data_IF_781189437090
#
_entry.id   IF_781189437090
#
_cell.length_a   1.000
_cell.length_b   1.000
_cell.length_c   1.000
_cell.angle_alpha   90.00
_cell.angle_beta   90.00
_cell.angle_gamma   90.00
#
_symmetry.space_group_name_H-M   'P 1'
#
loop_
_entity.id
_entity.type
_entity.pdbx_description
1 polymer ?
2 branched ?
3 branched ?
4 non-polymer ?
5 non-polymer ?
6 non-polymer ?
7 water ?
#
# COMPACT_ATOMS: atom_id res chain seq x y z
N UNK A 27 8.80 22.75 0.44
CA UNK A 27 10.24 22.47 0.38
C UNK A 27 10.53 21.33 -0.60
N UNK A 28 11.10 21.68 -1.74
CA UNK A 28 11.34 20.68 -2.79
C UNK A 28 12.53 19.79 -2.48
N UNK A 29 13.48 20.26 -1.68
CA UNK A 29 14.76 19.58 -1.55
C UNK A 29 15.09 19.30 -0.09
N UNK A 30 15.90 18.28 0.17
CA UNK A 30 16.54 18.14 1.48
C UNK A 30 17.28 19.41 1.88
N UNK A 31 17.19 19.76 3.16
CA UNK A 31 17.84 20.99 3.64
C UNK A 31 19.34 21.00 3.36
N UNK A 32 19.98 19.83 3.36
CA UNK A 32 21.42 19.78 3.10
C UNK A 32 21.78 20.24 1.70
N UNK A 33 20.81 20.34 0.80
CA UNK A 33 21.07 20.64 -0.61
C UNK A 33 21.18 22.13 -0.89
N UNK A 34 20.93 22.99 0.09
CA UNK A 34 21.04 24.44 -0.03
C UNK A 34 22.38 24.93 0.46
N UNK A 35 22.98 25.96 -0.17
CA UNK A 35 22.48 26.62 -1.38
C UNK A 35 22.77 25.80 -2.63
N UNK A 36 22.17 26.19 -3.77
CA UNK A 36 22.41 25.57 -5.07
C UNK A 36 21.94 24.12 -5.10
N UNK A 37 20.67 23.85 -4.82
CA UNK A 37 20.22 22.45 -4.88
C UNK A 37 20.17 21.85 -6.29
N UNK A 38 20.12 22.68 -7.32
CA UNK A 38 20.07 22.19 -8.71
C UNK A 38 21.47 22.10 -9.33
N UNK A 39 22.52 22.13 -8.51
CA UNK A 39 23.87 21.99 -9.03
C UNK A 39 23.97 20.77 -9.93
N UNK A 40 24.60 20.95 -11.09
CA UNK A 40 24.80 19.86 -12.04
C UNK A 40 23.65 19.57 -12.97
N UNK A 41 22.49 20.19 -12.78
CA UNK A 41 21.30 19.90 -13.56
C UNK A 41 21.15 20.97 -14.64
N UNK A 42 20.98 20.54 -15.89
CA UNK A 42 20.72 21.49 -16.97
C UNK A 42 19.23 21.82 -17.00
N UNK A 43 18.91 23.12 -16.96
CA UNK A 43 17.51 23.53 -16.99
C UNK A 43 16.93 23.37 -18.38
N UNK A 44 15.72 22.79 -18.46
CA UNK A 44 15.03 22.63 -19.73
C UNK A 44 13.64 23.27 -19.76
N UNK A 45 12.80 23.01 -18.75
CA UNK A 45 11.40 23.45 -18.76
C UNK A 45 10.94 23.78 -17.34
N UNK A 46 10.32 24.96 -17.17
CA UNK A 46 9.98 25.49 -15.85
C UNK A 46 8.87 24.73 -15.13
N UNK A 47 8.22 23.76 -15.76
CA UNK A 47 7.19 23.03 -15.05
C UNK A 47 7.76 21.99 -14.09
N UNK A 48 9.04 21.65 -14.25
CA UNK A 48 9.65 20.52 -13.59
C UNK A 48 10.72 20.98 -12.59
N UNK A 49 10.96 20.15 -11.57
CA UNK A 49 11.96 20.47 -10.57
C UNK A 49 13.34 20.62 -11.21
N UNK A 50 14.00 21.72 -10.89
CA UNK A 50 15.28 22.08 -11.50
C UNK A 50 15.19 22.19 -13.03
N UNK A 51 13.98 22.34 -13.56
CA UNK A 51 13.78 22.41 -14.99
C UNK A 51 13.97 21.11 -15.72
N UNK A 52 14.03 20.00 -15.01
CA UNK A 52 14.36 18.70 -15.59
C UNK A 52 13.18 17.77 -15.49
N UNK A 53 12.57 17.35 -16.61
CA UNK A 53 11.38 16.49 -16.52
C UNK A 53 11.64 15.18 -15.79
N UNK A 54 12.87 14.68 -15.80
CA UNK A 54 13.13 13.44 -15.07
C UNK A 54 12.88 13.59 -13.57
N UNK A 55 12.87 14.82 -13.06
CA UNK A 55 12.71 15.07 -11.64
C UNK A 55 11.26 15.35 -11.26
N UNK A 56 10.33 15.30 -12.20
CA UNK A 56 8.93 15.39 -11.88
C UNK A 56 8.46 16.83 -11.79
N UNK A 57 7.17 17.01 -11.57
CA UNK A 57 6.58 18.35 -11.62
C UNK A 57 6.82 19.12 -10.33
N UNK A 58 6.90 20.45 -10.47
CA UNK A 58 7.02 21.32 -9.30
C UNK A 58 5.79 21.19 -8.41
N UNK A 59 4.61 21.31 -9.02
CA UNK A 59 3.35 21.29 -8.28
C UNK A 59 2.86 19.84 -8.16
N UNK A 60 2.64 19.41 -6.93
CA UNK A 60 2.15 18.08 -6.64
C UNK A 60 0.65 18.11 -6.34
N UNK A 61 0.00 16.94 -6.36
CA UNK A 61 -1.45 16.89 -6.16
C UNK A 61 -1.91 17.55 -4.86
N UNK A 62 -3.03 18.28 -4.95
CA UNK A 62 -3.60 18.96 -3.79
C UNK A 62 -4.91 18.37 -3.29
N UNK A 63 -5.54 17.43 -4.01
CA UNK A 63 -6.86 16.93 -3.62
C UNK A 63 -6.85 15.42 -3.51
N UNK A 64 -7.89 14.92 -2.84
CA UNK A 64 -8.06 13.49 -2.62
C UNK A 64 -8.56 12.82 -3.89
N UNK A 65 -8.09 11.60 -4.20
CA UNK A 65 -7.18 10.68 -3.50
C UNK A 65 -5.71 10.93 -3.70
N UNK A 66 -5.35 11.71 -4.72
CA UNK A 66 -3.94 11.75 -5.12
C UNK A 66 -3.06 12.29 -4.01
N UNK A 67 -3.54 13.30 -3.28
CA UNK A 67 -2.68 13.81 -2.22
C UNK A 67 -2.48 12.76 -1.13
N UNK A 68 -3.49 11.90 -0.88
CA UNK A 68 -3.31 10.82 0.09
C UNK A 68 -2.21 9.85 -0.35
N UNK A 69 -2.14 9.55 -1.65
CA UNK A 69 -1.12 8.64 -2.16
C UNK A 69 0.29 9.24 -2.14
N UNK A 70 0.42 10.56 -2.03
CA UNK A 70 1.72 11.20 -2.09
C UNK A 70 2.14 11.79 -0.76
N UNK A 71 1.37 11.54 0.30
CA UNK A 71 1.63 12.14 1.60
C UNK A 71 2.96 11.70 2.19
N UNK A 72 3.42 10.49 1.87
CA UNK A 72 4.66 9.98 2.44
C UNK A 72 5.82 10.04 1.45
N UNK A 73 5.68 10.79 0.36
CA UNK A 73 6.61 10.76 -0.76
C UNK A 73 7.64 11.88 -0.63
N UNK A 74 8.89 11.52 -0.39
CA UNK A 74 10.02 12.44 -0.50
C UNK A 74 10.72 12.11 -1.80
N UNK A 75 10.59 12.99 -2.80
CA UNK A 75 10.88 12.58 -4.17
C UNK A 75 12.35 12.22 -4.40
N UNK A 76 13.29 12.80 -3.64
CA UNK A 76 14.70 12.43 -3.77
C UNK A 76 15.21 11.60 -2.59
N UNK A 77 14.33 11.16 -1.70
CA UNK A 77 14.83 10.63 -0.45
C UNK A 77 15.57 11.72 0.30
N UNK A 78 16.78 11.40 0.76
CA UNK A 78 17.67 12.38 1.37
C UNK A 78 18.75 12.85 0.42
N UNK A 79 18.63 12.55 -0.88
CA UNK A 79 19.63 12.93 -1.87
C UNK A 79 19.31 14.29 -2.47
N UNK A 80 20.35 14.92 -3.05
CA UNK A 80 20.14 16.10 -3.88
C UNK A 80 19.87 15.67 -5.32
N UNK A 81 19.26 16.54 -6.14
CA UNK A 81 18.89 16.12 -7.51
C UNK A 81 19.98 15.43 -8.31
N UNK A 82 21.20 16.00 -8.34
CA UNK A 82 22.26 15.37 -9.13
C UNK A 82 22.68 14.03 -8.54
N UNK A 83 22.75 13.94 -7.20
CA UNK A 83 23.05 12.67 -6.55
C UNK A 83 22.03 11.61 -6.92
N UNK A 84 20.76 12.01 -7.02
CA UNK A 84 19.68 11.06 -7.31
C UNK A 84 19.81 10.52 -8.74
N UNK A 85 20.03 11.42 -9.71
CA UNK A 85 20.23 10.98 -11.09
C UNK A 85 21.49 10.16 -11.24
N UNK A 86 22.56 10.54 -10.52
CA UNK A 86 23.79 9.76 -10.61
C UNK A 86 23.58 8.33 -10.10
N UNK A 87 22.72 8.16 -9.10
CA UNK A 87 22.45 6.84 -8.54
C UNK A 87 21.51 6.02 -9.42
N UNK A 88 20.47 6.64 -9.99
CA UNK A 88 19.38 5.88 -10.60
C UNK A 88 19.26 6.05 -12.11
N UNK A 89 20.13 6.84 -12.74
CA UNK A 89 20.07 7.03 -14.17
C UNK A 89 21.47 6.85 -14.78
N UNK A 90 21.51 6.77 -16.12
CA UNK A 90 22.78 6.56 -16.81
C UNK A 90 23.66 7.81 -16.81
N UNK A 91 23.06 8.99 -16.69
CA UNK A 91 23.83 10.22 -16.73
C UNK A 91 23.03 11.32 -16.05
N UNK A 92 23.75 12.23 -15.38
CA UNK A 92 23.12 13.43 -14.85
C UNK A 92 22.78 14.38 -16.00
N UNK A 93 23.55 14.35 -17.09
CA UNK A 93 23.28 15.20 -18.25
C UNK A 93 21.90 14.87 -18.83
N UNK A 94 21.33 15.78 -19.65
CA UNK A 94 19.96 15.57 -20.16
C UNK A 94 19.71 14.25 -20.87
N UNK A 95 20.76 13.66 -21.45
CA UNK A 95 20.59 12.39 -22.17
C UNK A 95 20.54 11.19 -21.25
N UNK A 96 20.73 11.35 -19.95
CA UNK A 96 20.64 10.20 -19.05
C UNK A 96 19.21 9.70 -18.94
N UNK A 97 19.06 8.38 -18.87
CA UNK A 97 17.75 7.75 -18.71
C UNK A 97 17.73 6.87 -17.47
N UNK A 98 16.55 6.72 -16.88
CA UNK A 98 16.45 5.94 -15.67
C UNK A 98 16.77 4.48 -15.96
N UNK A 99 17.44 3.84 -15.00
CA UNK A 99 17.78 2.43 -15.07
C UNK A 99 16.81 1.67 -14.18
N UNK A 100 16.20 0.61 -14.72
CA UNK A 100 15.11 -0.10 -14.07
C UNK A 100 15.59 -1.38 -13.39
N UNK A 101 14.84 -1.86 -12.40
CA UNK A 101 15.23 -3.07 -11.68
C UNK A 101 15.06 -4.31 -12.54
N UNK A 102 15.77 -5.39 -12.21
CA UNK A 102 15.68 -6.60 -13.02
C UNK A 102 14.37 -7.34 -12.74
N UNK A 103 14.08 -8.32 -13.59
CA UNK A 103 12.94 -9.21 -13.40
C UNK A 103 11.62 -8.45 -13.30
N UNK A 104 11.48 -7.39 -14.09
CA UNK A 104 10.27 -6.57 -14.12
C UNK A 104 9.97 -5.93 -12.76
N UNK A 105 10.97 -5.80 -11.89
CA UNK A 105 10.80 -5.09 -10.64
C UNK A 105 10.06 -5.87 -9.58
N UNK A 106 9.87 -7.17 -9.76
CA UNK A 106 9.33 -7.98 -8.67
C UNK A 106 10.40 -8.17 -7.59
N UNK A 107 9.96 -8.19 -6.34
CA UNK A 107 10.88 -8.48 -5.24
C UNK A 107 11.48 -9.87 -5.41
N UNK A 108 12.76 -10.00 -5.11
CA UNK A 108 13.49 -11.24 -5.29
C UNK A 108 13.60 -12.01 -3.99
N UNK A 109 13.58 -13.34 -4.09
CA UNK A 109 13.68 -14.21 -2.93
C UNK A 109 15.16 -14.50 -2.63
N UNK A 110 15.41 -15.38 -1.66
CA UNK A 110 16.79 -15.66 -1.26
C UNK A 110 17.58 -16.38 -2.33
N UNK A 111 16.92 -16.93 -3.35
CA UNK A 111 17.59 -17.53 -4.50
C UNK A 111 17.66 -16.57 -5.69
N UNK A 112 17.44 -15.27 -5.44
CA UNK A 112 17.45 -14.24 -6.48
C UNK A 112 16.41 -14.49 -7.57
N UNK A 113 15.31 -15.15 -7.21
CA UNK A 113 14.24 -15.39 -8.14
C UNK A 113 13.04 -14.50 -7.83
N UNK A 114 12.37 -13.96 -8.84
CA UNK A 114 11.25 -13.05 -8.57
C UNK A 114 10.09 -13.79 -7.91
N UNK A 115 9.44 -13.09 -6.99
CA UNK A 115 8.27 -13.62 -6.29
C UNK A 115 7.04 -13.14 -7.04
N UNK A 116 6.35 -14.07 -7.70
CA UNK A 116 5.11 -13.74 -8.38
C UNK A 116 4.37 -15.02 -8.70
N UNK A 117 3.12 -14.87 -9.08
CA UNK A 117 2.35 -15.97 -9.61
C UNK A 117 1.33 -15.46 -10.60
N UNK A 118 0.85 -16.36 -11.43
CA UNK A 118 -0.29 -16.02 -12.27
C UNK A 118 -1.55 -16.03 -11.41
N UNK A 119 -2.31 -14.94 -11.47
CA UNK A 119 -3.52 -14.84 -10.66
C UNK A 119 -4.65 -14.25 -11.48
N UNK A 120 -5.88 -14.67 -11.16
CA UNK A 120 -7.07 -14.17 -11.83
C UNK A 120 -7.57 -12.93 -11.09
N UNK A 121 -7.71 -11.83 -11.78
CA UNK A 121 -8.28 -10.66 -11.14
C UNK A 121 -9.80 -10.72 -11.24
N UNK A 122 -10.53 -10.57 -10.13
CA UNK A 122 -11.98 -10.79 -10.17
C UNK A 122 -12.73 -9.57 -10.65
N UNK A 123 -13.90 -9.83 -11.22
CA UNK A 123 -14.79 -8.75 -11.66
C UNK A 123 -15.15 -7.88 -10.46
N UNK A 124 -14.98 -6.57 -10.60
CA UNK A 124 -15.21 -5.61 -9.55
C UNK A 124 -13.96 -4.99 -8.97
N UNK A 125 -12.80 -5.61 -9.13
CA UNK A 125 -11.57 -5.10 -8.54
C UNK A 125 -11.18 -3.76 -9.16
N UNK A 126 -10.74 -2.83 -8.31
CA UNK A 126 -10.32 -1.50 -8.77
C UNK A 126 -8.80 -1.39 -8.81
N UNK A 127 -8.27 -0.87 -9.91
CA UNK A 127 -6.84 -0.78 -10.15
C UNK A 127 -6.50 0.65 -10.54
N UNK A 128 -5.24 1.06 -10.30
CA UNK A 128 -4.82 2.36 -10.78
C UNK A 128 -3.38 2.31 -11.30
N UNK A 129 -2.94 3.43 -11.88
CA UNK A 129 -1.69 3.44 -12.65
C UNK A 129 -1.25 4.88 -12.87
N UNK A 130 0.05 5.14 -12.69
CA UNK A 130 0.67 6.37 -13.17
C UNK A 130 1.43 5.99 -14.45
N UNK A 131 0.89 6.39 -15.59
CA UNK A 131 1.52 6.06 -16.86
C UNK A 131 0.51 5.96 -17.98
N UNK A 132 1.03 5.87 -19.20
CA UNK A 132 0.16 5.82 -20.39
C UNK A 132 -0.48 4.44 -20.53
N UNK A 133 -1.54 4.39 -21.32
CA UNK A 133 -2.28 3.13 -21.43
C UNK A 133 -1.58 2.12 -22.34
N UNK A 134 -0.42 2.46 -22.88
CA UNK A 134 0.32 1.47 -23.65
C UNK A 134 1.18 0.58 -22.77
N UNK A 135 1.21 0.82 -21.47
CA UNK A 135 2.01 0.03 -20.56
C UNK A 135 1.24 -1.16 -19.99
N UNK A 136 1.92 -1.86 -19.07
CA UNK A 136 1.43 -3.16 -18.57
C UNK A 136 1.54 -3.30 -17.06
N UNK A 137 1.73 -2.22 -16.30
CA UNK A 137 1.93 -2.29 -14.87
C UNK A 137 0.79 -1.57 -14.16
N UNK A 138 0.02 -2.31 -13.36
CA UNK A 138 -1.05 -1.74 -12.55
C UNK A 138 -0.79 -2.00 -11.06
N UNK A 139 -1.52 -1.27 -10.22
CA UNK A 139 -1.41 -1.39 -8.77
C UNK A 139 -2.83 -1.41 -8.23
N UNK A 140 -3.04 -1.89 -7.00
CA UNK A 140 -4.37 -1.79 -6.43
C UNK A 140 -4.70 -0.34 -6.15
N UNK A 141 -5.96 0.05 -6.42
CA UNK A 141 -6.38 1.42 -6.20
C UNK A 141 -5.96 1.92 -4.82
N UNK A 142 -5.32 3.09 -4.80
CA UNK A 142 -4.96 3.76 -3.56
C UNK A 142 -3.58 3.46 -3.02
N UNK A 143 -2.81 2.59 -3.66
CA UNK A 143 -1.47 2.27 -3.17
C UNK A 143 -0.63 3.55 -3.08
N UNK A 144 0.08 3.77 -1.97
CA UNK A 144 0.97 4.94 -1.87
C UNK A 144 1.99 4.96 -3.01
N UNK A 145 2.34 6.17 -3.45
CA UNK A 145 3.36 6.29 -4.49
C UNK A 145 4.65 5.57 -4.10
N UNK A 146 5.06 5.67 -2.85
CA UNK A 146 6.34 5.05 -2.45
C UNK A 146 6.29 3.52 -2.53
N UNK A 147 5.11 2.91 -2.48
CA UNK A 147 4.99 1.46 -2.62
C UNK A 147 5.17 0.99 -4.05
N UNK A 148 5.17 1.91 -5.01
CA UNK A 148 5.17 1.57 -6.43
C UNK A 148 6.56 1.56 -7.05
N UNK A 149 7.57 2.09 -6.35
CA UNK A 149 8.94 2.17 -6.87
C UNK A 149 8.96 2.74 -8.29
N UNK A 150 8.35 3.91 -8.46
CA UNK A 150 8.35 4.66 -9.71
C UNK A 150 9.28 5.87 -9.59
N UNK A 151 9.87 6.30 -10.69
CA UNK A 151 10.69 7.52 -10.68
C UNK A 151 9.81 8.76 -10.65
N UNK A 152 10.38 9.94 -10.39
CA UNK A 152 9.54 11.16 -10.31
C UNK A 152 8.80 11.47 -11.59
N UNK A 153 9.33 11.06 -12.75
CA UNK A 153 8.74 11.45 -14.02
C UNK A 153 7.41 10.77 -14.31
N UNK A 154 7.07 9.70 -13.59
CA UNK A 154 5.75 9.11 -13.80
C UNK A 154 4.62 10.03 -13.34
N UNK A 155 4.91 11.08 -12.57
CA UNK A 155 3.93 12.08 -12.18
C UNK A 155 3.77 13.20 -13.20
N UNK A 156 4.56 13.20 -14.27
CA UNK A 156 4.43 14.24 -15.27
C UNK A 156 3.12 14.10 -16.01
N UNK A 157 2.47 15.23 -16.30
CA UNK A 157 1.20 15.24 -17.01
C UNK A 157 1.46 15.26 -18.51
N UNK A 158 0.81 14.34 -19.23
CA UNK A 158 0.92 14.33 -20.70
C UNK A 158 -0.37 14.68 -21.41
N UNK A 159 -1.52 14.43 -20.79
CA UNK A 159 -2.81 14.80 -21.31
C UNK A 159 -3.57 15.52 -20.21
N UNK A 160 -4.10 16.70 -20.52
CA UNK A 160 -4.81 17.49 -19.53
C UNK A 160 -6.01 16.79 -18.92
N UNK A 161 -6.55 15.79 -19.62
CA UNK A 161 -7.67 15.03 -19.06
C UNK A 161 -7.24 14.09 -17.96
N UNK A 162 -5.94 13.91 -17.77
CA UNK A 162 -5.41 12.98 -16.77
C UNK A 162 -4.24 13.63 -16.04
N UNK A 163 -4.53 14.57 -15.14
CA UNK A 163 -3.47 15.18 -14.34
C UNK A 163 -2.60 14.11 -13.69
N UNK A 164 -1.29 14.35 -13.72
CA UNK A 164 -0.31 13.47 -13.10
C UNK A 164 -0.26 12.10 -13.77
N UNK A 165 -0.85 11.99 -14.97
CA UNK A 165 -0.91 10.72 -15.70
C UNK A 165 -1.58 9.61 -14.90
N UNK A 166 -2.52 9.98 -14.04
CA UNK A 166 -3.13 9.04 -13.09
C UNK A 166 -4.45 8.51 -13.66
N UNK A 167 -4.55 7.19 -13.76
CA UNK A 167 -5.72 6.51 -14.32
C UNK A 167 -6.25 5.50 -13.32
N UNK A 168 -7.58 5.36 -13.27
CA UNK A 168 -8.23 4.37 -12.41
C UNK A 168 -9.13 3.49 -13.26
N UNK A 169 -9.08 2.17 -13.01
CA UNK A 169 -9.84 1.18 -13.77
C UNK A 169 -10.61 0.25 -12.85
N UNK A 170 -11.60 -0.44 -13.43
CA UNK A 170 -12.33 -1.50 -12.72
C UNK A 170 -12.45 -2.72 -13.63
N UNK A 171 -12.20 -3.90 -13.07
CA UNK A 171 -12.27 -5.15 -13.83
C UNK A 171 -13.73 -5.46 -14.17
N UNK A 172 -14.02 -5.64 -15.46
CA UNK A 172 -15.35 -6.00 -15.93
C UNK A 172 -15.43 -7.43 -16.47
N UNK A 173 -14.30 -8.07 -16.74
CA UNK A 173 -14.26 -9.50 -17.05
C UNK A 173 -12.97 -10.04 -16.47
N UNK A 174 -13.02 -11.22 -15.85
CA UNK A 174 -11.81 -11.70 -15.19
C UNK A 174 -10.71 -12.00 -16.20
N UNK A 175 -9.46 -11.76 -15.79
CA UNK A 175 -8.33 -12.14 -16.63
C UNK A 175 -7.12 -12.40 -15.75
N UNK A 176 -6.12 -13.09 -16.31
CA UNK A 176 -4.96 -13.52 -15.55
C UNK A 176 -3.82 -12.53 -15.76
N UNK A 177 -3.12 -12.20 -14.66
CA UNK A 177 -1.98 -11.28 -14.66
C UNK A 177 -0.86 -11.90 -13.85
N UNK A 178 0.34 -11.36 -14.04
CA UNK A 178 1.43 -11.66 -13.13
C UNK A 178 1.31 -10.80 -11.88
N UNK A 179 1.23 -11.43 -10.72
CA UNK A 179 0.90 -10.73 -9.48
C UNK A 179 2.03 -10.96 -8.47
N UNK A 180 2.58 -9.89 -7.92
CA UNK A 180 3.66 -10.03 -6.95
C UNK A 180 4.11 -8.75 -6.30
N UNK A 181 4.94 -8.88 -5.26
CA UNK A 181 5.43 -7.70 -4.53
C UNK A 181 6.41 -6.88 -5.36
N UNK A 182 6.48 -5.59 -5.04
CA UNK A 182 7.31 -4.64 -5.79
C UNK A 182 8.63 -4.44 -5.05
N UNK A 183 9.76 -4.64 -5.76
CA UNK A 183 11.07 -4.42 -5.15
C UNK A 183 11.31 -2.93 -4.90
N UNK A 184 12.06 -2.59 -3.86
CA UNK A 184 12.44 -1.18 -3.68
C UNK A 184 13.29 -0.71 -4.84
N UNK A 185 13.09 0.55 -5.24
CA UNK A 185 13.91 1.17 -6.27
C UNK A 185 13.68 2.67 -6.20
N UNK A 186 14.54 3.42 -6.88
CA UNK A 186 14.38 4.86 -7.04
C UNK A 186 14.30 5.56 -5.69
N UNK A 187 15.04 5.05 -4.69
CA UNK A 187 15.14 5.63 -3.35
C UNK A 187 13.84 5.48 -2.54
N UNK A 188 12.99 4.56 -2.91
CA UNK A 188 11.75 4.29 -2.19
C UNK A 188 11.70 2.84 -1.73
N UNK A 189 10.83 2.51 -0.77
CA UNK A 189 10.80 1.15 -0.22
C UNK A 189 10.07 0.13 -1.07
N UNK A 190 9.22 0.56 -2.01
CA UNK A 190 8.38 -0.37 -2.73
C UNK A 190 7.47 -1.15 -1.79
N UNK A 191 7.34 -2.44 -2.08
CA UNK A 191 6.53 -3.40 -1.32
C UNK A 191 5.02 -3.14 -1.39
N UNK A 192 4.55 -2.46 -2.43
CA UNK A 192 3.19 -2.65 -2.86
C UNK A 192 3.08 -3.98 -3.60
N UNK A 193 1.91 -4.22 -4.20
CA UNK A 193 1.72 -5.32 -5.14
C UNK A 193 1.56 -4.73 -6.53
N UNK A 194 2.22 -5.35 -7.51
CA UNK A 194 2.03 -4.94 -8.90
C UNK A 194 1.35 -6.04 -9.70
N UNK A 195 0.61 -5.63 -10.71
CA UNK A 195 -0.04 -6.53 -11.65
C UNK A 195 0.56 -6.28 -13.01
N UNK A 196 1.24 -7.28 -13.57
CA UNK A 196 1.90 -7.11 -14.86
C UNK A 196 1.06 -7.84 -15.89
N UNK A 197 0.48 -7.08 -16.81
CA UNK A 197 -0.49 -7.67 -17.71
C UNK A 197 0.19 -8.26 -18.93
N UNK A 198 -0.50 -9.22 -19.53
CA UNK A 198 -0.03 -9.85 -20.76
C UNK A 198 -0.48 -9.11 -22.01
N UNK A 199 -1.42 -8.17 -21.87
CA UNK A 199 -1.86 -7.26 -22.92
C UNK A 199 -1.79 -5.85 -22.36
N UNK A 200 -1.45 -4.86 -23.19
CA UNK A 200 -1.37 -3.53 -22.61
C UNK A 200 -2.76 -3.05 -22.20
N UNK A 201 -2.76 -2.03 -21.34
CA UNK A 201 -4.00 -1.59 -20.69
C UNK A 201 -5.03 -1.19 -21.74
N UNK A 202 -4.58 -0.49 -22.78
CA UNK A 202 -5.47 -0.12 -23.88
C UNK A 202 -6.17 -1.34 -24.47
N UNK A 203 -5.42 -2.42 -24.71
CA UNK A 203 -6.03 -3.60 -25.29
C UNK A 203 -7.03 -4.24 -24.34
N UNK A 204 -6.74 -4.19 -23.04
CA UNK A 204 -7.66 -4.76 -22.06
C UNK A 204 -8.96 -3.98 -22.01
N UNK A 205 -8.89 -2.66 -22.20
CA UNK A 205 -10.10 -1.84 -22.25
C UNK A 205 -10.89 -2.13 -23.51
N UNK A 206 -10.20 -2.16 -24.66
CA UNK A 206 -10.92 -2.38 -25.91
C UNK A 206 -11.58 -3.75 -25.96
N UNK A 207 -11.02 -4.74 -25.27
CA UNK A 207 -11.58 -6.09 -25.30
C UNK A 207 -12.55 -6.35 -24.17
N UNK A 208 -12.88 -5.35 -23.36
CA UNK A 208 -13.94 -5.49 -22.36
C UNK A 208 -13.53 -6.02 -21.01
N UNK A 209 -12.23 -6.07 -20.70
CA UNK A 209 -11.74 -6.57 -19.43
C UNK A 209 -11.66 -5.49 -18.37
N UNK A 210 -11.46 -4.24 -18.77
CA UNK A 210 -11.35 -3.10 -17.87
C UNK A 210 -12.23 -1.98 -18.39
N UNK A 211 -12.73 -1.15 -17.46
CA UNK A 211 -13.42 0.08 -17.80
C UNK A 211 -12.78 1.23 -17.03
N UNK A 212 -12.79 2.41 -17.63
CA UNK A 212 -12.20 3.59 -16.99
C UNK A 212 -13.18 4.20 -15.98
N UNK A 213 -12.65 4.60 -14.82
CA UNK A 213 -13.47 5.18 -13.75
C UNK A 213 -13.36 6.70 -13.76
N UNK A 214 -14.51 7.36 -13.65
CA UNK A 214 -14.53 8.79 -13.35
C UNK A 214 -14.07 9.03 -11.93
N UNK A 215 -13.46 10.21 -11.70
CA UNK A 215 -13.06 10.64 -10.37
C UNK A 215 -14.20 10.48 -9.36
N UNK A 216 -15.44 10.70 -9.80
CA UNK A 216 -16.61 10.55 -8.93
C UNK A 216 -16.78 9.12 -8.42
N UNK A 217 -16.07 8.15 -8.98
CA UNK A 217 -16.22 6.76 -8.60
C UNK A 217 -15.12 6.29 -7.67
N UNK A 218 -14.21 7.18 -7.26
CA UNK A 218 -13.22 6.85 -6.24
C UNK A 218 -12.93 8.05 -5.35
N UNK A 219 -13.96 8.84 -5.05
CA UNK A 219 -13.80 9.99 -4.16
C UNK A 219 -14.38 9.76 -2.76
N UNK A 220 -14.94 8.58 -2.48
CA UNK A 220 -15.53 8.26 -1.16
C UNK A 220 -14.90 6.98 -0.60
N UNK A 221 -14.77 6.92 0.73
CA UNK A 221 -14.13 5.77 1.38
C UNK A 221 -14.75 4.44 0.94
N UNK A 222 -16.08 4.37 0.89
CA UNK A 222 -16.74 3.11 0.56
C UNK A 222 -16.36 2.64 -0.84
N UNK A 223 -15.97 3.56 -1.72
CA UNK A 223 -15.55 3.19 -3.06
C UNK A 223 -14.17 2.52 -3.08
N UNK A 224 -13.47 2.45 -1.94
CA UNK A 224 -12.21 1.72 -1.83
C UNK A 224 -12.38 0.35 -1.19
N UNK A 225 -13.55 0.04 -0.66
CA UNK A 225 -13.81 -1.25 -0.04
C UNK A 225 -14.09 -2.32 -1.10
N UNK A 226 -14.35 -3.54 -0.64
CA UNK A 226 -14.41 -4.73 -1.48
C UNK A 226 -15.74 -5.44 -1.29
N UNK A 227 -16.69 -5.29 -2.20
CA UNK A 227 -17.94 -6.05 -2.13
C UNK A 227 -17.93 -7.37 -2.91
N UNK A 228 -16.87 -7.65 -3.67
CA UNK A 228 -16.90 -8.78 -4.61
C UNK A 228 -16.30 -10.07 -4.05
N UNK A 229 -15.34 -9.99 -3.12
CA UNK A 229 -14.78 -11.22 -2.57
C UNK A 229 -15.79 -11.87 -1.63
N UNK A 230 -16.14 -13.15 -1.80
CA UNK A 230 -17.16 -13.76 -0.94
C UNK A 230 -16.59 -14.15 0.43
N UNK A 231 -17.51 -14.33 1.37
CA UNK A 231 -17.14 -14.77 2.71
C UNK A 231 -16.79 -16.24 2.74
N UNK A 232 -16.20 -16.67 3.84
CA UNK A 232 -15.89 -18.09 4.01
C UNK A 232 -17.15 -18.93 4.10
N UNK A 233 -17.05 -20.17 3.61
CA UNK A 233 -18.17 -21.09 3.70
C UNK A 233 -18.34 -21.57 5.13
N UNK A 234 -19.55 -21.43 5.65
CA UNK A 234 -19.87 -21.92 6.99
C UNK A 234 -20.99 -22.96 6.94
N UNK B 26 -18.94 10.68 3.77
CA UNK B 26 -18.24 9.64 4.53
C UNK B 26 -18.69 9.68 6.01
N UNK B 27 -18.99 8.50 6.57
CA UNK B 27 -19.52 8.40 7.92
C UNK B 27 -19.24 7.02 8.49
N UNK B 28 -19.61 6.84 9.75
CA UNK B 28 -19.38 5.58 10.46
C UNK B 28 -20.14 4.43 9.81
N UNK B 29 -21.48 4.52 9.77
CA UNK B 29 -22.22 3.46 9.10
C UNK B 29 -22.69 3.93 7.72
N UNK B 30 -22.83 3.00 6.78
CA UNK B 30 -23.58 3.30 5.55
C UNK B 30 -24.96 3.87 5.88
N UNK B 31 -25.44 4.75 5.01
CA UNK B 31 -26.74 5.40 5.25
C UNK B 31 -27.88 4.38 5.34
N UNK B 32 -27.75 3.25 4.63
CA UNK B 32 -28.78 2.23 4.62
C UNK B 32 -29.05 1.68 6.02
N UNK B 33 -28.05 1.70 6.89
CA UNK B 33 -28.17 1.03 8.18
C UNK B 33 -29.05 1.79 9.15
N UNK B 34 -29.29 3.08 8.94
CA UNK B 34 -30.16 3.84 9.81
C UNK B 34 -31.62 3.46 9.57
N UNK B 35 -32.50 3.68 10.56
CA UNK B 35 -32.28 4.41 11.82
C UNK B 35 -31.73 3.59 13.00
N UNK B 36 -31.47 2.29 12.82
CA UNK B 36 -31.00 1.43 13.91
C UNK B 36 -29.81 0.62 13.42
N UNK B 37 -28.65 1.25 13.25
CA UNK B 37 -27.51 0.55 12.65
C UNK B 37 -26.94 -0.57 13.51
N UNK B 38 -27.22 -0.57 14.82
CA UNK B 38 -26.71 -1.59 15.73
C UNK B 38 -27.72 -2.70 15.99
N UNK B 39 -28.81 -2.77 15.23
CA UNK B 39 -29.77 -3.86 15.41
C UNK B 39 -29.07 -5.20 15.22
N UNK B 40 -29.46 -6.18 16.04
CA UNK B 40 -28.82 -7.48 15.99
C UNK B 40 -27.53 -7.60 16.76
N UNK B 41 -26.96 -6.50 17.26
CA UNK B 41 -25.66 -6.52 17.93
C UNK B 41 -25.90 -6.45 19.44
N UNK B 42 -25.22 -7.33 20.17
CA UNK B 42 -25.30 -7.30 21.64
C UNK B 42 -24.30 -6.30 22.18
N UNK B 43 -24.80 -5.29 22.88
CA UNK B 43 -23.92 -4.29 23.50
C UNK B 43 -23.09 -4.92 24.61
N UNK B 44 -21.82 -4.52 24.67
CA UNK B 44 -20.90 -5.00 25.70
C UNK B 44 -20.15 -3.88 26.40
N UNK B 45 -19.66 -2.88 25.66
CA UNK B 45 -18.84 -1.83 26.27
C UNK B 45 -18.80 -0.63 25.32
N UNK B 46 -18.99 0.57 25.91
CA UNK B 46 -19.12 1.86 25.24
C UNK B 46 -17.98 2.19 24.29
N UNK B 47 -16.79 1.61 24.48
CA UNK B 47 -15.64 2.07 23.72
C UNK B 47 -15.75 1.71 22.25
N UNK B 48 -16.54 0.69 21.94
CA UNK B 48 -16.53 0.08 20.62
C UNK B 48 -17.82 0.41 19.88
N UNK B 49 -17.72 0.35 18.56
CA UNK B 49 -18.89 0.57 17.71
C UNK B 49 -19.95 -0.45 18.07
N UNK B 50 -21.18 0.02 18.29
CA UNK B 50 -22.32 -0.78 18.75
C UNK B 50 -22.05 -1.51 20.06
N UNK B 51 -20.98 -1.12 20.77
CA UNK B 51 -20.59 -1.82 21.99
C UNK B 51 -19.91 -3.15 21.77
N UNK B 52 -19.57 -3.50 20.53
CA UNK B 52 -19.01 -4.80 20.24
C UNK B 52 -17.53 -4.66 19.92
N UNK B 53 -16.63 -5.23 20.74
CA UNK B 53 -15.20 -5.04 20.47
C UNK B 53 -14.77 -5.51 19.09
N UNK B 54 -15.48 -6.48 18.51
CA UNK B 54 -15.12 -6.97 17.19
C UNK B 54 -15.34 -5.91 16.11
N UNK B 55 -16.13 -4.88 16.40
CA UNK B 55 -16.42 -3.80 15.46
C UNK B 55 -15.45 -2.64 15.58
N UNK B 56 -14.48 -2.71 16.46
CA UNK B 56 -13.46 -1.68 16.50
C UNK B 56 -13.86 -0.47 17.33
N UNK B 57 -12.94 0.48 17.45
CA UNK B 57 -13.16 1.64 18.33
C UNK B 57 -14.03 2.71 17.68
N UNK B 58 -14.78 3.41 18.54
CA UNK B 58 -15.59 4.53 18.04
C UNK B 58 -14.68 5.64 17.51
N UNK B 59 -13.65 6.00 18.27
CA UNK B 59 -12.79 7.12 17.88
C UNK B 59 -11.59 6.60 17.11
N UNK B 60 -11.27 7.27 16.01
CA UNK B 60 -10.24 6.84 15.07
C UNK B 60 -9.15 7.89 15.00
N UNK B 61 -7.98 7.54 14.44
CA UNK B 61 -6.82 8.44 14.50
C UNK B 61 -7.06 9.78 13.82
N UNK B 62 -6.44 10.82 14.39
CA UNK B 62 -6.55 12.17 13.85
C UNK B 62 -5.21 12.76 13.42
N UNK B 63 -4.13 11.98 13.45
CA UNK B 63 -2.79 12.53 13.24
C UNK B 63 -1.98 11.62 12.33
N UNK B 64 -0.97 12.24 11.68
CA UNK B 64 -0.12 11.54 10.72
C UNK B 64 0.82 10.57 11.45
N UNK B 65 1.04 9.36 10.89
CA UNK B 65 0.56 8.80 9.62
C UNK B 65 -0.71 7.99 9.72
N UNK B 66 -1.21 7.77 10.94
CA UNK B 66 -2.38 6.91 11.10
C UNK B 66 -3.57 7.45 10.33
N UNK B 67 -3.78 8.77 10.36
CA UNK B 67 -4.91 9.30 9.61
C UNK B 67 -4.71 9.08 8.10
N UNK B 68 -3.47 9.17 7.64
CA UNK B 68 -3.18 8.85 6.23
C UNK B 68 -3.47 7.39 5.93
N UNK B 69 -3.14 6.49 6.86
CA UNK B 69 -3.33 5.06 6.60
C UNK B 69 -4.79 4.65 6.65
N UNK B 70 -5.64 5.41 7.31
CA UNK B 70 -7.04 5.04 7.45
C UNK B 70 -7.95 5.90 6.58
N UNK B 71 -7.37 6.76 5.75
CA UNK B 71 -8.17 7.73 4.99
C UNK B 71 -9.09 7.06 3.98
N UNK B 72 -8.75 5.87 3.50
CA UNK B 72 -9.58 5.15 2.54
C UNK B 72 -10.37 4.00 3.17
N UNK B 73 -10.49 3.97 4.51
CA UNK B 73 -11.03 2.81 5.23
C UNK B 73 -12.51 3.01 5.52
N UNK B 74 -13.36 2.21 4.87
CA UNK B 74 -14.77 2.08 5.23
C UNK B 74 -14.91 0.80 6.03
N UNK B 75 -15.18 0.95 7.33
CA UNK B 75 -15.02 -0.13 8.30
C UNK B 75 -15.83 -1.37 7.93
N UNK B 76 -17.04 -1.18 7.42
CA UNK B 76 -17.90 -2.31 7.07
C UNK B 76 -18.12 -2.43 5.57
N UNK B 77 -17.34 -1.73 4.76
CA UNK B 77 -17.67 -1.65 3.35
C UNK B 77 -19.01 -0.98 3.20
N UNK B 78 -19.88 -1.56 2.39
CA UNK B 78 -21.26 -1.14 2.27
C UNK B 78 -22.20 -1.99 3.12
N UNK B 79 -21.65 -2.82 4.00
CA UNK B 79 -22.46 -3.68 4.87
C UNK B 79 -22.82 -2.96 6.16
N UNK B 80 -23.82 -3.49 6.86
CA UNK B 80 -24.16 -3.05 8.20
C UNK B 80 -23.52 -3.98 9.22
N UNK B 81 -23.39 -3.54 10.48
CA UNK B 81 -22.62 -4.33 11.47
C UNK B 81 -23.01 -5.81 11.54
N UNK B 82 -24.28 -6.14 11.75
CA UNK B 82 -24.66 -7.55 11.84
C UNK B 82 -24.39 -8.30 10.54
N UNK B 83 -24.60 -7.66 9.39
CA UNK B 83 -24.25 -8.30 8.12
C UNK B 83 -22.76 -8.57 8.04
N UNK B 84 -21.94 -7.63 8.53
CA UNK B 84 -20.50 -7.79 8.46
C UNK B 84 -20.05 -8.99 9.30
N UNK B 85 -20.60 -9.10 10.52
CA UNK B 85 -20.22 -10.23 11.37
C UNK B 85 -20.75 -11.54 10.82
N UNK B 86 -21.94 -11.51 10.20
CA UNK B 86 -22.49 -12.75 9.66
C UNK B 86 -21.64 -13.26 8.52
N UNK B 87 -21.05 -12.35 7.74
CA UNK B 87 -20.21 -12.75 6.62
C UNK B 87 -18.83 -13.20 7.07
N UNK B 88 -18.24 -12.52 8.06
CA UNK B 88 -16.82 -12.71 8.34
C UNK B 88 -16.55 -13.39 9.68
N UNK B 89 -17.56 -13.69 10.47
CA UNK B 89 -17.32 -14.34 11.75
C UNK B 89 -18.27 -15.53 11.91
N UNK B 90 -18.01 -16.33 12.96
CA UNK B 90 -18.77 -17.55 13.18
C UNK B 90 -20.19 -17.28 13.68
N UNK B 91 -20.41 -16.14 14.33
CA UNK B 91 -21.72 -15.80 14.87
C UNK B 91 -21.79 -14.29 15.03
N UNK B 92 -22.99 -13.74 14.81
CA UNK B 92 -23.22 -12.34 15.11
C UNK B 92 -23.25 -12.10 16.62
N UNK B 93 -23.66 -13.10 17.40
CA UNK B 93 -23.67 -13.02 18.86
C UNK B 93 -22.24 -12.87 19.39
N UNK B 94 -22.09 -12.45 20.65
CA UNK B 94 -20.74 -12.21 21.20
C UNK B 94 -19.81 -13.40 21.14
N UNK B 95 -20.32 -14.64 21.16
CA UNK B 95 -19.45 -15.80 21.07
C UNK B 95 -18.80 -15.96 19.69
N UNK B 96 -19.23 -15.19 18.69
CA UNK B 96 -18.68 -15.36 17.35
C UNK B 96 -17.25 -14.86 17.23
N UNK B 97 -16.44 -15.60 16.47
CA UNK B 97 -15.06 -15.24 16.23
C UNK B 97 -14.79 -15.01 14.75
N UNK B 98 -13.88 -14.09 14.46
CA UNK B 98 -13.54 -13.81 13.07
C UNK B 98 -12.92 -15.05 12.41
N UNK B 99 -13.31 -15.30 11.17
CA UNK B 99 -12.78 -16.41 10.38
C UNK B 99 -11.72 -15.85 9.43
N UNK B 100 -10.54 -16.45 9.42
CA UNK B 100 -9.41 -15.89 8.68
C UNK B 100 -9.18 -16.64 7.38
N UNK B 101 -8.49 -16.02 6.41
CA UNK B 101 -8.32 -16.64 5.09
C UNK B 101 -7.40 -17.84 5.15
N UNK B 102 -7.47 -18.74 4.17
CA UNK B 102 -6.55 -19.89 4.15
C UNK B 102 -5.14 -19.44 3.78
N UNK B 103 -4.19 -20.37 3.98
CA UNK B 103 -2.82 -20.21 3.51
C UNK B 103 -2.17 -18.93 4.07
N UNK B 104 -2.40 -18.66 5.34
CA UNK B 104 -1.84 -17.49 6.02
C UNK B 104 -2.23 -16.18 5.35
N UNK B 105 -3.28 -16.20 4.53
CA UNK B 105 -3.76 -14.98 3.91
C UNK B 105 -2.95 -14.47 2.76
N UNK B 106 -2.03 -15.27 2.22
CA UNK B 106 -1.37 -14.88 0.98
C UNK B 106 -2.35 -14.99 -0.18
N UNK B 107 -2.27 -14.05 -1.12
CA UNK B 107 -3.03 -14.15 -2.36
C UNK B 107 -2.72 -15.47 -3.08
N UNK B 108 -3.75 -16.09 -3.63
CA UNK B 108 -3.62 -17.40 -4.25
C UNK B 108 -3.48 -17.29 -5.77
N UNK B 109 -2.68 -18.17 -6.35
CA UNK B 109 -2.49 -18.14 -7.79
C UNK B 109 -3.58 -18.96 -8.48
N UNK B 110 -3.47 -19.12 -9.81
CA UNK B 110 -4.51 -19.81 -10.57
C UNK B 110 -4.60 -21.29 -10.24
N UNK B 111 -3.63 -21.85 -9.53
CA UNK B 111 -3.72 -23.22 -9.01
C UNK B 111 -4.08 -23.25 -7.53
N UNK B 112 -4.60 -22.14 -7.00
CA UNK B 112 -4.96 -21.98 -5.59
C UNK B 112 -3.79 -22.28 -4.64
N UNK B 113 -2.57 -21.97 -5.09
CA UNK B 113 -1.37 -22.00 -4.26
C UNK B 113 -1.03 -20.58 -3.80
N UNK B 114 -0.52 -20.42 -2.59
CA UNK B 114 -0.16 -19.06 -2.12
C UNK B 114 1.04 -18.52 -2.87
N UNK B 115 1.00 -17.21 -3.14
CA UNK B 115 2.09 -16.51 -3.81
C UNK B 115 3.00 -15.94 -2.72
N UNK B 116 4.23 -16.46 -2.64
CA UNK B 116 5.17 -15.95 -1.65
C UNK B 116 6.55 -16.51 -1.96
N UNK B 117 7.55 -15.92 -1.31
CA UNK B 117 8.87 -16.51 -1.30
C UNK B 117 9.55 -16.12 -0.01
N UNK B 118 10.54 -16.91 0.38
CA UNK B 118 11.39 -16.53 1.49
C UNK B 118 12.35 -15.46 1.01
N UNK B 119 12.47 -14.37 1.77
CA UNK B 119 13.30 -13.23 1.39
C UNK B 119 13.99 -12.64 2.61
N UNK B 120 15.19 -12.09 2.38
CA UNK B 120 15.98 -11.44 3.42
C UNK B 120 15.57 -9.97 3.53
N UNK B 121 15.17 -9.54 4.73
CA UNK B 121 14.85 -8.12 4.95
C UNK B 121 16.15 -7.37 5.27
N UNK B 122 16.45 -6.29 4.54
CA UNK B 122 17.73 -5.61 4.75
C UNK B 122 17.72 -4.67 5.95
N UNK B 123 18.89 -4.53 6.56
CA UNK B 123 19.09 -3.58 7.64
C UNK B 123 18.67 -2.19 7.18
N UNK B 124 17.85 -1.53 8.01
CA UNK B 124 17.34 -0.20 7.72
C UNK B 124 15.89 -0.17 7.30
N UNK B 125 15.35 -1.28 6.83
CA UNK B 125 13.97 -1.31 6.38
C UNK B 125 13.01 -1.02 7.53
N UNK B 126 11.98 -0.24 7.26
CA UNK B 126 10.99 0.13 8.27
C UNK B 126 9.71 -0.67 8.06
N UNK B 127 9.22 -1.27 9.14
CA UNK B 127 8.01 -2.09 9.12
C UNK B 127 7.02 -1.56 10.13
N UNK B 128 5.74 -1.91 9.96
CA UNK B 128 4.77 -1.57 10.99
C UNK B 128 3.73 -2.67 11.09
N UNK B 129 2.82 -2.50 12.06
CA UNK B 129 1.89 -3.55 12.42
C UNK B 129 0.81 -2.98 13.33
N UNK B 130 -0.44 -3.36 13.05
CA UNK B 130 -1.54 -3.19 13.99
C UNK B 130 -1.75 -4.53 14.69
N UNK B 131 -1.35 -4.61 15.95
CA UNK B 131 -1.52 -5.85 16.70
C UNK B 131 -0.43 -6.01 17.73
N UNK B 132 -0.59 -7.06 18.53
CA UNK B 132 0.31 -7.31 19.66
C UNK B 132 1.66 -7.83 19.16
N UNK B 133 2.68 -7.67 20.00
CA UNK B 133 4.02 -8.11 19.59
C UNK B 133 4.18 -9.61 19.65
N UNK B 134 3.13 -10.35 20.01
CA UNK B 134 3.16 -11.81 19.90
C UNK B 134 2.77 -12.31 18.52
N UNK B 135 2.41 -11.42 17.60
CA UNK B 135 2.09 -11.80 16.24
C UNK B 135 3.31 -11.94 15.33
N UNK B 136 3.04 -12.40 14.11
CA UNK B 136 4.07 -12.76 13.14
C UNK B 136 3.82 -12.13 11.77
N UNK B 137 2.94 -11.15 11.67
CA UNK B 137 2.57 -10.51 10.41
C UNK B 137 2.93 -9.04 10.47
N UNK B 138 3.81 -8.58 9.57
CA UNK B 138 4.14 -7.17 9.46
C UNK B 138 3.87 -6.67 8.04
N UNK B 139 3.86 -5.35 7.88
CA UNK B 139 3.68 -4.66 6.61
C UNK B 139 4.77 -3.62 6.43
N UNK B 140 4.96 -3.11 5.22
CA UNK B 140 5.93 -2.01 5.06
C UNK B 140 5.34 -0.74 5.66
N UNK B 141 6.19 0.03 6.33
CA UNK B 141 5.75 1.28 6.97
C UNK B 141 4.88 2.09 6.02
N UNK B 142 3.70 2.48 6.51
CA UNK B 142 2.81 3.35 5.77
C UNK B 142 1.75 2.67 4.92
N UNK B 143 1.72 1.34 4.88
CA UNK B 143 0.72 0.65 4.07
C UNK B 143 -0.69 1.03 4.53
N UNK B 144 -1.61 1.36 3.62
CA UNK B 144 -2.98 1.66 4.04
C UNK B 144 -3.58 0.48 4.79
N UNK B 145 -4.47 0.80 5.75
CA UNK B 145 -5.17 -0.24 6.47
C UNK B 145 -5.91 -1.19 5.54
N UNK B 146 -6.51 -0.68 4.47
CA UNK B 146 -7.28 -1.55 3.59
C UNK B 146 -6.39 -2.52 2.84
N UNK B 147 -5.09 -2.23 2.72
CA UNK B 147 -4.17 -3.17 2.06
C UNK B 147 -3.81 -4.35 2.93
N UNK B 148 -4.11 -4.30 4.24
CA UNK B 148 -3.67 -5.31 5.21
C UNK B 148 -4.68 -6.43 5.45
N UNK B 149 -5.90 -6.29 4.94
CA UNK B 149 -7.01 -7.25 5.18
C UNK B 149 -7.10 -7.66 6.65
N UNK B 150 -7.27 -6.66 7.51
CA UNK B 150 -7.46 -6.84 8.94
C UNK B 150 -8.89 -6.49 9.33
N UNK B 151 -9.42 -7.12 10.38
CA UNK B 151 -10.75 -6.79 10.86
C UNK B 151 -10.71 -5.51 11.69
N UNK B 152 -11.87 -4.93 12.00
CA UNK B 152 -11.86 -3.67 12.75
C UNK B 152 -11.19 -3.76 14.12
N UNK B 153 -11.21 -4.93 14.75
CA UNK B 153 -10.70 -5.07 16.12
C UNK B 153 -9.18 -4.93 16.23
N UNK B 154 -8.44 -5.01 15.12
CA UNK B 154 -7.01 -4.75 15.20
C UNK B 154 -6.69 -3.29 15.50
N UNK B 155 -7.68 -2.40 15.45
CA UNK B 155 -7.52 -1.02 15.84
C UNK B 155 -7.81 -0.77 17.31
N UNK B 156 -8.22 -1.79 18.05
CA UNK B 156 -8.49 -1.62 19.47
C UNK B 156 -7.20 -1.37 20.22
N UNK B 157 -7.24 -0.41 21.14
CA UNK B 157 -6.08 -0.07 21.94
C UNK B 157 -6.00 -0.99 23.16
N UNK B 158 -4.82 -1.55 23.38
CA UNK B 158 -4.60 -2.38 24.57
C UNK B 158 -3.52 -1.84 25.48
N UNK B 159 -2.61 -1.02 24.97
CA UNK B 159 -1.56 -0.38 25.74
C UNK B 159 -1.63 1.11 25.42
N UNK B 160 -1.82 1.92 26.46
CA UNK B 160 -1.95 3.36 26.26
C UNK B 160 -0.76 4.00 25.56
N UNK B 161 0.43 3.42 25.73
CA UNK B 161 1.59 3.96 25.01
C UNK B 161 1.60 3.60 23.54
N UNK B 162 0.71 2.71 23.08
CA UNK B 162 0.58 2.39 21.67
C UNK B 162 -0.87 2.51 21.25
N UNK B 163 -1.35 3.74 21.01
CA UNK B 163 -2.74 3.92 20.55
C UNK B 163 -3.00 3.14 19.29
N UNK B 164 -4.18 2.53 19.22
CA UNK B 164 -4.64 1.75 18.06
C UNK B 164 -3.81 0.51 17.84
N UNK B 165 -3.01 0.10 18.82
CA UNK B 165 -2.15 -1.08 18.70
C UNK B 165 -1.18 -0.95 17.54
N UNK B 166 -0.77 0.27 17.23
CA UNK B 166 0.05 0.57 16.06
C UNK B 166 1.52 0.66 16.47
N UNK B 167 2.34 -0.18 15.87
CA UNK B 167 3.75 -0.30 16.20
C UNK B 167 4.59 -0.12 14.95
N UNK B 168 5.70 0.59 15.08
CA UNK B 168 6.67 0.76 13.99
C UNK B 168 8.01 0.21 14.44
N UNK B 169 8.70 -0.48 13.53
CA UNK B 169 9.99 -1.11 13.80
C UNK B 169 10.96 -0.80 12.67
N UNK B 170 12.25 -0.99 12.96
CA UNK B 170 13.28 -0.92 11.95
C UNK B 170 14.19 -2.14 12.10
N UNK B 171 14.50 -2.75 10.96
CA UNK B 171 15.38 -3.93 10.91
C UNK B 171 16.79 -3.50 11.31
N UNK B 172 17.32 -4.14 12.36
CA UNK B 172 18.67 -3.89 12.84
C UNK B 172 19.65 -4.99 12.48
N UNK B 173 19.16 -6.18 12.17
CA UNK B 173 19.98 -7.29 11.68
C UNK B 173 19.16 -8.05 10.63
N UNK B 174 19.82 -8.47 9.56
CA UNK B 174 19.14 -9.18 8.48
C UNK B 174 18.50 -10.47 8.98
N UNK B 175 17.30 -10.76 8.47
CA UNK B 175 16.65 -12.04 8.72
C UNK B 175 15.66 -12.34 7.60
N UNK B 176 15.28 -13.62 7.50
CA UNK B 176 14.50 -14.14 6.38
C UNK B 176 13.05 -14.32 6.82
N UNK B 177 12.12 -13.86 5.98
CA UNK B 177 10.69 -13.91 6.26
C UNK B 177 9.99 -14.45 5.01
N UNK B 178 8.78 -14.95 5.20
CA UNK B 178 7.90 -15.22 4.06
C UNK B 178 7.29 -13.91 3.58
N UNK B 179 7.44 -13.63 2.29
CA UNK B 179 7.11 -12.31 1.75
C UNK B 179 6.17 -12.51 0.56
N UNK B 180 5.05 -11.79 0.55
CA UNK B 180 4.08 -12.00 -0.50
C UNK B 180 2.84 -11.13 -0.39
N UNK B 181 2.01 -11.17 -1.44
CA UNK B 181 0.83 -10.30 -1.49
C UNK B 181 -0.27 -10.77 -0.55
N UNK B 182 -1.00 -9.79 -0.02
CA UNK B 182 -2.10 -10.03 0.91
C UNK B 182 -3.41 -10.25 0.16
N UNK B 183 -4.07 -11.38 0.44
CA UNK B 183 -5.36 -11.66 -0.18
C UNK B 183 -6.44 -10.73 0.37
N UNK B 184 -7.42 -10.35 -0.45
CA UNK B 184 -8.57 -9.61 0.07
C UNK B 184 -9.33 -10.41 1.14
N UNK B 185 -9.78 -9.70 2.16
CA UNK B 185 -10.60 -10.31 3.21
C UNK B 185 -11.26 -9.17 3.99
N UNK B 186 -12.26 -9.53 4.81
CA UNK B 186 -12.92 -8.59 5.72
C UNK B 186 -13.50 -7.38 5.01
N UNK B 187 -14.00 -7.56 3.78
CA UNK B 187 -14.64 -6.53 2.97
C UNK B 187 -13.65 -5.46 2.48
N UNK B 188 -12.36 -5.80 2.41
CA UNK B 188 -11.31 -4.90 1.94
C UNK B 188 -10.53 -5.55 0.79
N UNK B 189 -9.87 -4.74 -0.03
CA UNK B 189 -9.19 -5.28 -1.22
C UNK B 189 -7.88 -5.99 -0.93
N UNK B 190 -7.24 -5.74 0.23
CA UNK B 190 -5.92 -6.31 0.47
C UNK B 190 -4.90 -5.79 -0.53
N UNK B 191 -3.99 -6.68 -0.93
CA UNK B 191 -2.95 -6.44 -1.93
C UNK B 191 -1.87 -5.45 -1.46
N UNK B 192 -1.70 -5.28 -0.16
CA UNK B 192 -0.38 -4.90 0.32
C UNK B 192 0.58 -6.09 0.21
N UNK B 193 1.77 -5.92 0.78
CA UNK B 193 2.71 -7.03 0.96
C UNK B 193 2.76 -7.33 2.45
N UNK B 194 2.69 -8.62 2.81
CA UNK B 194 2.89 -9.00 4.20
C UNK B 194 4.20 -9.74 4.37
N UNK B 195 4.81 -9.56 5.54
CA UNK B 195 6.00 -10.30 5.94
C UNK B 195 5.60 -11.21 7.08
N UNK B 196 5.69 -12.51 6.86
CA UNK B 196 5.32 -13.50 7.86
C UNK B 196 6.59 -14.02 8.51
N UNK B 197 6.76 -13.73 9.78
CA UNK B 197 8.01 -14.04 10.47
C UNK B 197 7.92 -15.41 11.11
N UNK B 198 9.08 -16.03 11.28
CA UNK B 198 9.14 -17.33 11.94
C UNK B 198 9.41 -17.22 13.44
N UNK B 199 9.68 -16.00 13.92
CA UNK B 199 9.78 -15.65 15.33
C UNK B 199 8.85 -14.46 15.53
N UNK B 200 8.09 -14.45 16.64
CA UNK B 200 7.20 -13.30 16.78
C UNK B 200 7.99 -12.02 17.00
N UNK B 201 7.30 -10.89 16.86
CA UNK B 201 7.94 -9.58 16.91
C UNK B 201 8.72 -9.40 18.21
N UNK B 202 8.11 -9.73 19.36
CA UNK B 202 8.82 -9.55 20.62
C UNK B 202 10.11 -10.35 20.66
N UNK B 203 10.09 -11.58 20.15
CA UNK B 203 11.30 -12.38 20.13
C UNK B 203 12.35 -11.81 19.20
N UNK B 204 11.91 -11.22 18.08
CA UNK B 204 12.85 -10.58 17.16
C UNK B 204 13.50 -9.35 17.78
N UNK B 205 12.76 -8.64 18.64
CA UNK B 205 13.35 -7.49 19.32
C UNK B 205 14.36 -7.95 20.36
N UNK B 206 13.99 -8.95 21.16
CA UNK B 206 14.91 -9.42 22.20
C UNK B 206 16.18 -10.00 21.61
N UNK B 207 16.11 -10.54 20.40
CA UNK B 207 17.27 -11.14 19.76
C UNK B 207 18.04 -10.17 18.87
N UNK B 208 17.63 -8.90 18.81
CA UNK B 208 18.40 -7.90 18.09
C UNK B 208 18.10 -7.76 16.62
N UNK B 209 16.98 -8.30 16.13
CA UNK B 209 16.66 -8.19 14.72
C UNK B 209 15.79 -6.98 14.41
N UNK B 210 14.98 -6.54 15.35
CA UNK B 210 14.17 -5.35 15.20
C UNK B 210 14.41 -4.43 16.38
N UNK B 211 14.27 -3.14 16.14
CA UNK B 211 14.17 -2.17 17.21
C UNK B 211 12.90 -1.36 17.03
N UNK B 212 12.40 -0.82 18.13
CA UNK B 212 11.17 -0.05 18.12
C UNK B 212 11.46 1.41 17.76
N UNK B 213 10.59 2.01 16.95
CA UNK B 213 10.73 3.41 16.59
C UNK B 213 9.72 4.27 17.37
N UNK B 214 10.18 5.44 17.80
CA UNK B 214 9.34 6.46 18.39
C UNK B 214 8.60 7.23 17.30
N UNK B 215 7.55 7.97 17.70
CA UNK B 215 6.82 8.79 16.73
C UNK B 215 7.74 9.75 15.99
N UNK B 216 8.72 10.32 16.69
CA UNK B 216 9.63 11.29 16.06
C UNK B 216 10.47 10.67 14.96
N UNK B 217 10.53 9.35 14.87
CA UNK B 217 11.31 8.69 13.83
C UNK B 217 10.48 8.33 12.61
N UNK B 218 9.19 8.64 12.58
CA UNK B 218 8.39 8.43 11.36
C UNK B 218 7.37 9.54 11.19
N UNK B 219 7.73 10.77 11.55
CA UNK B 219 6.81 11.88 11.41
C UNK B 219 7.13 12.78 10.22
N UNK B 220 8.21 12.50 9.48
CA UNK B 220 8.60 13.29 8.32
C UNK B 220 8.60 12.43 7.06
N UNK B 221 8.26 13.06 5.93
CA UNK B 221 8.25 12.37 4.64
C UNK B 221 9.56 11.64 4.36
N UNK B 222 10.69 12.28 4.66
CA UNK B 222 11.97 11.66 4.32
C UNK B 222 12.15 10.37 5.10
N UNK B 223 11.54 10.27 6.26
CA UNK B 223 11.70 9.06 7.06
C UNK B 223 10.93 7.87 6.48
N UNK B 224 10.17 8.07 5.38
CA UNK B 224 9.50 6.98 4.66
C UNK B 224 10.26 6.54 3.42
N UNK B 225 11.30 7.27 3.04
CA UNK B 225 12.12 6.94 1.87
C UNK B 225 13.14 5.87 2.22
N UNK B 226 13.90 5.45 1.21
CA UNK B 226 14.80 4.30 1.29
C UNK B 226 16.24 4.70 1.00
N UNK B 227 17.12 4.78 2.00
CA UNK B 227 18.55 5.00 1.73
C UNK B 227 19.40 3.73 1.73
N UNK B 228 18.80 2.56 1.98
CA UNK B 228 19.58 1.33 2.20
C UNK B 228 19.70 0.45 0.97
N UNK B 229 18.76 0.53 0.04
CA UNK B 229 18.87 -0.26 -1.18
C UNK B 229 19.90 0.38 -2.12
N UNK B 230 20.94 -0.33 -2.54
CA UNK B 230 21.94 0.27 -3.42
C UNK B 230 21.40 0.41 -4.84
N UNK B 231 22.01 1.34 -5.58
CA UNK B 231 21.62 1.57 -6.97
C UNK B 231 22.31 0.62 -7.92
N UNK B 232 21.91 0.67 -9.20
CA UNK B 232 22.45 -0.27 -10.18
C UNK B 232 23.88 0.03 -10.60
N UNK B 233 24.35 1.26 -10.38
CA UNK B 233 25.70 1.63 -10.78
C UNK B 233 26.65 1.34 -9.62
#
# INVERSE_FOLDING_TARGET
MIFTNAILVISALLPATVLSLQHTEDSLFPARCWPDPCAGITFQNDTYVCGDPRLGPVVLPQKFPLNNELRTYARFGALCPAEFLDKWATDVAPNGTYIYPPANGFALDTEEQPILGNATLPVGMKLDRFGSEYGTFLAPLGAPYIERSLPPSNLNTFDGMYPYNYHVYQVTKEFVVGLGPIAPWFEQPGMGTQFVTYTNVLGLIDDGYLRRLDESEYDEKVEYSNPYTPGPNQDVLFQGPGHHHHHH
MIFTNAILVISALLPATVLSLQHTEDSLFPARCWPDPCAGITFQNDTYVCGDPRLGPVVLPQKFPLNNELRTYARFGALCPAEFLDKWATDVAPNGTYIYPPANGFALDTEEQPILGNATLPVGMKLDRFGSEYGTFLAPLGAPYIERSLPPSNLNTFDGMYPYNYHVYQVTKEFVVGLGPIAPWFEQPGMGTQFVTYTNVLGLIDDGYLRRLDESEYDEKVEYSNPYTPGPNQDVLFQGPGHHHHHH
#
